data_IF_081389800003
#
_entry.id   IF_081389800003
#
_cell.length_a   1.000
_cell.length_b   1.000
_cell.length_c   1.000
_cell.angle_alpha   90.00
_cell.angle_beta   90.00
_cell.angle_gamma   90.00
#
_symmetry.space_group_name_H-M   'P 1'
#
loop_
_entity.id
_entity.type
_entity.pdbx_description
1 polymer ?
#
# COMPACT_ATOMS: atom_id res chain seq x y z
N UNK A 1 -6.25 -10.01 10.23
CA UNK A 1 -6.37 -8.26 10.25
C UNK A 1 -7.77 -8.08 11.15
N UNK A 2 -7.24 -7.27 12.60
CA UNK A 2 -8.64 -6.18 13.04
C UNK A 2 -9.75 -6.02 12.62
N UNK A 3 -9.77 -4.99 11.11
CA UNK A 3 -10.79 -4.58 10.93
C UNK A 3 -11.61 -4.95 10.55
N UNK A 4 -11.14 -6.78 9.61
CA UNK A 4 -12.22 -7.42 9.22
C UNK A 4 -13.26 -8.38 10.54
N UNK A 5 -12.41 -8.28 11.84
CA UNK A 5 -13.39 -8.84 12.72
C UNK A 5 -14.26 -7.59 13.72
N UNK A 6 -13.85 -6.61 13.18
CA UNK A 6 -14.56 -5.48 13.84
C UNK A 6 -15.55 -4.87 12.83
N UNK A 7 -15.88 -5.29 11.87
CA UNK A 7 -16.69 -4.78 10.79
C UNK A 7 -17.78 -5.73 10.50
N UNK A 8 -19.44 -5.32 11.61
CA UNK A 8 -20.13 -6.38 11.06
C UNK A 8 -21.48 -5.17 10.86
N UNK A 9 -22.15 -5.92 9.58
CA UNK A 9 -23.29 -4.53 9.49
C UNK A 9 -24.61 -4.93 10.31
N UNK A 10 -25.34 -4.57 10.59
CA UNK A 10 -26.80 -3.96 11.49
C UNK A 10 -27.45 -4.51 10.36
N UNK A 11 -28.78 -5.46 9.99
CA UNK A 11 -29.65 -5.54 9.36
C UNK A 11 -31.23 -5.05 10.18
N UNK A 12 -31.26 -3.67 10.59
CA UNK A 12 -32.46 -3.63 11.43
C UNK A 12 -34.05 -3.49 10.87
N UNK A 13 -33.84 -3.90 8.93
CA UNK A 13 -35.38 -3.67 8.65
C UNK A 13 -35.49 -4.46 7.45
N UNK A 14 -36.27 -5.80 7.14
CA UNK A 14 -35.92 -6.46 5.89
C UNK A 14 -37.59 -6.62 5.63
N UNK A 15 -37.56 -6.74 4.33
CA UNK A 15 -39.09 -6.28 3.81
C UNK A 15 -38.96 -7.76 3.25
N UNK A 16 -40.28 -8.74 3.45
CA UNK A 16 -40.21 -10.33 2.86
C UNK A 16 -39.89 -10.14 1.43
N UNK A 17 -38.92 -10.86 0.90
CA UNK A 17 -38.54 -11.38 -0.04
C UNK A 17 -37.36 -10.92 -1.05
N UNK A 18 -36.37 -10.25 -0.05
CA UNK A 18 -35.30 -9.70 -0.43
C UNK A 18 -33.99 -10.48 -0.07
N UNK A 19 -33.06 -10.87 -0.72
CA UNK A 19 -31.62 -11.15 -0.68
C UNK A 19 -31.30 -11.07 0.79
N UNK A 20 -30.59 -11.79 1.49
CA UNK A 20 -29.91 -11.89 2.70
C UNK A 20 -29.04 -11.17 2.24
N UNK A 21 -28.49 -9.56 2.84
CA UNK A 21 -27.52 -8.70 2.44
C UNK A 21 -26.19 -9.81 3.14
N UNK A 22 -25.13 -9.08 2.88
CA UNK A 22 -24.28 -9.54 3.58
C UNK A 22 -23.65 -9.05 4.88
N UNK A 23 -23.32 -9.93 6.26
CA UNK A 23 -23.03 -9.69 7.53
C UNK A 23 -21.85 -8.78 7.84
N UNK A 24 -20.72 -9.02 6.88
CA UNK A 24 -19.78 -9.39 7.22
C UNK A 24 -18.68 -8.49 5.71
N UNK A 25 -17.50 -7.77 6.11
CA UNK A 25 -16.93 -7.26 4.62
C UNK A 25 -16.28 -8.37 3.75
N UNK A 26 -16.34 -9.65 4.48
CA UNK A 26 -15.98 -10.82 3.02
C UNK A 26 -17.07 -11.42 2.61
N UNK A 27 -18.00 -11.49 2.66
CA UNK A 27 -18.91 -11.75 2.56
C UNK A 27 -19.71 -11.14 1.16
N UNK A 28 -19.07 -10.09 0.73
CA UNK A 28 -19.48 -9.14 -0.07
C UNK A 28 -18.46 -10.12 -1.73
N UNK A 29 -18.65 -9.74 -2.83
CA UNK A 29 -18.80 -10.14 -3.94
C UNK A 29 -17.10 -9.69 -4.19
N UNK A 30 -17.05 -8.28 -4.38
CA UNK A 30 -15.67 -7.46 -4.62
C UNK A 30 -15.99 -7.00 -3.25
N UNK A 31 -14.18 -7.24 -2.65
CA UNK A 31 -13.68 -6.06 -1.47
C UNK A 31 -12.42 -5.33 -2.04
N UNK A 32 -12.55 -3.84 -1.65
CA UNK A 32 -11.65 -3.46 -2.07
C UNK A 32 -10.98 -3.08 -0.88
N UNK A 33 -9.57 -3.28 -0.92
CA UNK A 33 -8.44 -2.56 0.42
C UNK A 33 -7.54 -1.58 -0.09
N UNK A 34 -6.99 -0.56 0.85
CA UNK A 34 -6.70 0.61 -0.05
C UNK A 34 -6.52 2.11 1.11
N UNK A 35 -5.71 2.69 0.99
CA UNK A 35 -5.03 3.41 1.92
C UNK A 35 -3.59 3.82 1.79
N UNK A 36 -3.14 4.69 2.82
CA UNK A 36 -1.56 4.83 2.98
C UNK A 36 -1.06 4.13 4.06
N UNK A 37 -1.11 2.39 3.39
CA UNK A 37 -0.93 1.38 4.50
C UNK A 37 1.17 1.67 4.71
N UNK A 38 1.56 2.81 4.29
CA UNK A 38 2.50 3.12 5.23
C UNK A 38 3.59 2.10 4.80
N UNK A 39 3.73 1.02 4.47
CA UNK A 39 4.70 0.12 4.01
C UNK A 39 6.06 0.72 3.31
N UNK A 40 7.32 0.40 3.45
CA UNK A 40 8.64 1.53 3.16
C UNK A 40 9.20 0.31 2.40
N UNK A 41 10.31 0.82 1.68
CA UNK A 41 11.12 -0.05 1.09
C UNK A 41 12.73 -0.38 2.30
N UNK A 42 12.65 -1.87 1.83
CA UNK A 42 13.84 -2.79 2.82
C UNK A 42 15.10 -2.33 1.94
N UNK A 43 15.14 -0.87 1.70
CA UNK A 43 16.83 -1.22 1.31
C UNK A 43 17.75 0.15 1.54
N UNK A 44 18.88 0.25 1.27
CA UNK A 44 19.80 1.30 1.51
C UNK A 44 19.41 2.48 0.32
N UNK A 45 20.05 3.54 1.25
CA UNK A 45 19.84 4.91 0.32
C UNK A 45 20.46 4.80 -1.19
N UNK A 46 21.53 4.09 -0.97
CA UNK A 46 22.47 4.46 -1.87
C UNK A 46 22.09 3.66 -3.37
N UNK A 47 21.26 2.37 -3.09
CA UNK A 47 20.68 1.53 -3.85
C UNK A 47 19.64 2.18 -4.37
N UNK A 48 18.43 2.84 -2.94
CA UNK A 48 17.23 2.63 -4.09
C UNK A 48 17.23 4.43 -4.42
N UNK A 49 18.63 4.79 -4.87
CA UNK A 49 18.60 6.22 -5.19
C UNK A 49 19.31 6.29 -6.95
N UNK A 50 19.58 5.19 -6.58
CA UNK A 50 20.50 5.01 -8.22
C UNK A 50 19.19 4.02 -9.07
N UNK A 51 18.08 3.16 -8.39
CA UNK A 51 16.89 2.91 -9.14
C UNK A 51 16.24 3.87 -9.39
N UNK A 52 16.00 4.54 -8.46
CA UNK A 52 14.99 5.85 -8.57
C UNK A 52 15.71 7.01 -9.71
N UNK A 53 17.29 7.37 -9.98
CA UNK A 53 17.28 7.83 -11.37
C UNK A 53 17.51 6.83 -11.86
N UNK A 54 17.21 5.89 -13.00
CA UNK A 54 17.11 5.13 -13.82
C UNK A 54 15.63 4.40 -13.81
N UNK A 55 14.48 5.53 -12.99
CA UNK A 55 13.05 5.29 -13.23
C UNK A 55 13.18 2.94 -12.87
N UNK A 56 13.84 2.12 -12.54
CA UNK A 56 14.10 1.47 -12.78
C UNK A 56 12.74 0.88 -11.45
N UNK A 57 11.18 0.96 -11.53
CA UNK A 57 10.33 0.99 -10.81
C UNK A 57 10.19 -0.79 -10.52
N UNK A 58 10.69 -1.61 -10.94
CA UNK A 58 10.25 -2.97 -10.92
C UNK A 58 11.27 -3.68 -9.79
N UNK A 59 12.70 -3.26 -9.74
CA UNK A 59 13.55 -3.30 -8.80
C UNK A 59 13.08 -2.83 -7.62
N UNK A 60 12.82 -1.34 -7.73
CA UNK A 60 12.60 -0.87 -6.45
C UNK A 60 11.00 -1.89 -5.75
N UNK A 61 10.12 -2.36 -6.64
CA UNK A 61 8.84 -2.44 -5.66
C UNK A 61 9.78 -4.42 -5.24
N UNK A 62 10.52 -4.97 -6.37
CA UNK A 62 11.02 -6.06 -5.04
C UNK A 62 11.60 -5.63 -4.10
N UNK A 63 11.95 -4.85 -3.37
CA UNK A 63 12.17 -4.51 -1.87
C UNK A 63 11.50 -3.64 -1.50
N UNK A 64 10.61 -3.78 -1.60
CA UNK A 64 8.77 -3.10 -0.84
C UNK A 64 8.43 -4.17 -0.10
N UNK A 65 8.20 -3.00 1.14
CA UNK A 65 8.20 -4.35 1.95
C UNK A 65 6.73 -5.06 2.67
N UNK A 66 5.86 -4.66 1.75
CA UNK A 66 4.47 -4.66 1.72
C UNK A 66 4.53 -6.23 0.83
N UNK A 67 4.99 -5.77 -0.68
CA UNK A 67 5.13 -6.82 -1.60
C UNK A 67 6.22 -8.15 -0.93
N UNK A 68 7.26 -7.89 -0.01
CA UNK A 68 7.70 -9.32 0.66
C UNK A 68 6.83 -9.66 1.65
N UNK A 69 6.00 -9.03 2.52
CA UNK A 69 5.24 -9.51 3.22
C UNK A 69 3.92 -10.72 2.90
N UNK A 70 3.48 -10.14 1.89
CA UNK A 70 2.51 -10.42 0.88
C UNK A 70 3.06 -11.48 0.56
N UNK A 71 4.02 -11.86 -0.43
CA UNK A 71 5.01 -12.61 -0.83
C UNK A 71 5.51 -14.19 0.07
N UNK A 72 5.37 -13.46 1.46
CA UNK A 72 5.74 -14.59 2.32
C UNK A 72 4.53 -14.75 2.99
N UNK A 73 3.07 -14.25 2.69
CA UNK A 73 1.94 -14.96 3.73
C UNK A 73 1.66 -14.24 4.78
N UNK A 74 2.55 -13.47 5.31
CA UNK A 74 2.28 -12.92 6.34
C UNK A 74 1.05 -11.61 6.80
N UNK A 75 0.82 -11.40 5.31
CA UNK A 75 0.21 -9.81 5.24
C UNK A 75 -0.87 -10.30 3.94
N UNK A 76 -2.40 -9.56 3.88
CA UNK A 76 -3.21 -9.63 3.09
C UNK A 76 -3.15 -10.87 1.95
N UNK A 77 -3.27 -12.17 3.08
CA UNK A 77 -3.48 -13.67 2.32
C UNK A 77 -4.62 -13.60 1.40
N UNK A 78 -4.65 -13.71 0.00
CA UNK A 78 -5.90 -14.31 -0.84
C UNK A 78 -6.06 -12.70 -1.24
N UNK A 79 -5.32 -11.64 -1.37
CA UNK A 79 -5.53 -10.31 -1.80
C UNK A 79 -4.89 -10.11 -2.84
N UNK A 80 -4.89 -9.32 -3.96
CA UNK A 80 -4.56 -9.32 -4.73
C UNK A 80 -4.23 -7.31 -5.18
N UNK A 81 -2.85 -7.59 -5.43
CA UNK A 81 -2.95 -5.98 -5.98
C UNK A 81 -2.32 -6.02 -7.28
N UNK A 82 -2.70 -4.51 -8.15
CA UNK A 82 -2.23 -4.87 -9.75
C UNK A 82 -0.97 -4.47 -9.57
N UNK A 83 -0.91 -4.74 -11.02
CA UNK A 83 0.71 -4.67 -11.32
C UNK A 83 0.78 -2.42 -11.38
N UNK A 84 2.13 -2.35 -10.26
CA UNK A 84 2.71 -0.99 -10.53
C UNK A 84 3.37 -0.74 -11.17
N UNK A 85 3.45 0.50 -11.69
CA UNK A 85 4.16 1.43 -13.45
C UNK A 85 4.28 2.74 -12.90
N UNK A 86 3.95 2.75 -11.84
CA UNK A 86 4.20 4.57 -11.01
C UNK A 86 5.25 4.78 -10.38
N UNK A 87 6.24 5.76 -9.85
CA UNK A 87 7.00 5.87 -9.26
C UNK A 87 6.78 6.06 -7.94
N UNK A 88 7.34 5.94 -6.99
CA UNK A 88 7.21 6.03 -5.15
C UNK A 88 6.16 7.23 -5.08
N UNK A 89 4.95 7.54 -4.03
CA UNK A 89 4.07 8.13 -4.20
C UNK A 89 4.53 9.31 -2.53
N UNK A 90 5.44 8.69 -2.11
CA UNK A 90 5.79 9.32 -0.51
C UNK A 90 7.31 9.27 -0.82
N UNK A 91 8.20 10.52 -0.80
CA UNK A 91 7.37 11.73 -0.01
C UNK A 91 8.09 12.78 -1.20
N UNK A 92 7.34 13.58 -1.42
CA UNK A 92 7.75 14.87 -2.50
C UNK A 92 7.54 15.88 -1.62
N UNK A 93 8.74 16.69 -2.40
CA UNK A 93 8.41 18.04 -1.91
C UNK A 93 7.37 19.08 -2.27
N UNK A 94 7.01 19.86 -1.27
CA UNK A 94 5.38 20.47 -1.90
C UNK A 94 5.73 21.03 -2.90
N UNK A 95 4.79 21.23 -3.73
CA UNK A 95 4.89 21.98 -5.14
C UNK A 95 5.71 21.48 -5.80
N UNK A 96 5.95 20.19 -5.91
CA UNK A 96 7.31 19.98 -6.60
C UNK A 96 7.42 18.28 -7.10
N UNK A 97 7.64 18.01 -8.41
CA UNK A 97 7.67 16.28 -8.28
C UNK A 97 8.63 15.67 -8.20
N UNK A 98 9.82 16.81 -7.52
CA UNK A 98 10.90 16.04 -6.42
C UNK A 98 10.98 15.31 -5.14
N UNK A 99 11.39 14.47 -5.11
CA UNK A 99 11.73 13.61 -3.89
C UNK A 99 12.54 14.60 -2.65
N UNK A 100 11.97 14.50 -1.18
CA UNK A 100 12.63 15.39 -0.36
C UNK A 100 14.01 14.75 -0.21
N UNK A 101 13.91 13.46 -0.55
CA UNK A 101 15.65 12.95 -0.56
C UNK A 101 16.79 13.28 -1.50
N UNK A 102 15.92 14.00 -2.71
CA UNK A 102 16.93 14.48 -3.70
C UNK A 102 17.73 16.29 -3.22
N UNK A 103 17.03 16.77 -1.99
CA UNK A 103 17.38 18.09 -1.79
C UNK A 103 17.74 18.19 -0.68
N UNK A 104 17.27 17.18 0.22
CA UNK A 104 17.97 17.44 1.54
C UNK A 104 19.36 17.54 2.04
N UNK A 105 20.24 18.67 2.41
CA UNK A 105 21.33 18.16 3.63
C UNK A 105 21.49 17.70 4.60
N UNK A 106 20.09 17.70 5.11
CA UNK A 106 20.52 17.26 6.10
C UNK A 106 19.89 16.06 6.25
N UNK A 107 20.48 14.71 6.31
CA UNK A 107 20.26 13.43 7.27
C UNK A 107 18.86 13.22 7.83
N UNK A 108 18.91 13.99 8.81
CA UNK A 108 17.72 13.23 10.14
C UNK A 108 16.33 14.23 9.16
N UNK A 109 16.27 14.49 7.89
CA UNK A 109 15.44 15.20 7.05
C UNK A 109 14.53 13.89 5.81
N UNK A 110 15.93 13.27 5.67
CA UNK A 110 16.03 12.27 4.46
C UNK A 110 14.37 11.39 5.12
N UNK A 111 13.80 11.09 4.19
CA UNK A 111 13.20 9.80 3.69
C UNK A 111 13.12 9.19 2.34
N UNK A 112 13.54 8.12 2.72
CA UNK A 112 13.90 6.92 1.05
C UNK A 112 11.80 7.15 0.79
N UNK A 113 12.15 7.37 -0.66
CA UNK A 113 10.76 7.09 -1.12
C UNK A 113 10.40 5.75 -0.88
N UNK A 114 8.62 5.65 -1.19
CA UNK A 114 8.04 4.70 -0.80
C UNK A 114 6.88 4.80 -1.55
N UNK A 115 6.13 3.35 -1.75
CA UNK A 115 4.60 3.63 -2.39
C UNK A 115 3.35 3.21 -0.92
#
# INVERSE_FOLDING_TARGET
>A
MEILKKTRFSHSCRAPGEPVPPDSILDHEKVIWLGDLNYRLASNYGDTRELLQKNDWQALLEKDQLRIEQKAGRVFKGWEEGRIYFAPTYKYLTNSDNYVVQTSTSKHKRRTPAW
#
